data_IF_416284894686
#
_entry.id   IF_416284894686
#
_cell.length_a   1.000
_cell.length_b   1.000
_cell.length_c   1.000
_cell.angle_alpha   90.00
_cell.angle_beta   90.00
_cell.angle_gamma   90.00
#
_symmetry.space_group_name_H-M   'P 1'
#
loop_
_entity.id
_entity.type
_entity.pdbx_description
1 polymer ?
#
# COMPACT_ATOMS: atom_id res chain seq x y z
N UNK A 1 17.75 8.99 -17.94
CA UNK A 1 16.84 10.16 -16.89
C UNK A 1 15.70 9.61 -16.47
N UNK A 2 15.22 9.11 -17.23
CA UNK A 2 13.66 8.40 -16.78
C UNK A 2 13.68 7.61 -15.12
N UNK A 3 14.46 6.68 -15.38
CA UNK A 3 14.65 5.55 -13.78
C UNK A 3 15.06 6.58 -12.61
N UNK A 4 16.13 8.00 -12.81
CA UNK A 4 16.30 8.70 -11.62
C UNK A 4 15.18 9.25 -11.35
N UNK A 5 14.37 9.83 -12.28
CA UNK A 5 12.92 10.57 -11.53
C UNK A 5 12.06 9.66 -11.16
N UNK A 6 12.01 8.46 -11.72
CA UNK A 6 10.88 7.29 -10.98
C UNK A 6 11.26 6.96 -9.81
N UNK A 7 12.64 6.58 -9.21
CA UNK A 7 13.29 6.75 -8.47
C UNK A 7 13.05 7.24 -7.01
N UNK A 8 13.27 9.13 -7.59
CA UNK A 8 12.56 9.69 -6.76
C UNK A 8 11.68 10.07 -6.13
N UNK A 9 10.72 10.56 -7.07
CA UNK A 9 9.45 10.08 -6.99
C UNK A 9 8.73 9.19 -5.92
N UNK A 10 9.16 7.23 -6.20
CA UNK A 10 9.13 6.66 -5.64
C UNK A 10 9.37 7.01 -3.94
N UNK A 11 10.68 7.25 -3.47
CA UNK A 11 11.28 7.43 -2.43
C UNK A 11 10.26 8.76 -1.80
N UNK A 12 10.18 9.71 -2.36
CA UNK A 12 9.45 10.91 -1.99
C UNK A 12 8.00 10.67 -1.35
N UNK A 13 7.17 9.85 -2.45
CA UNK A 13 5.83 9.28 -2.28
C UNK A 13 5.99 8.71 -0.42
N UNK A 14 7.09 7.71 -0.12
CA UNK A 14 7.10 6.64 0.47
C UNK A 14 7.71 7.47 1.88
N UNK A 15 8.28 8.97 2.34
CA UNK A 15 8.05 9.45 3.06
C UNK A 15 6.84 10.67 3.18
N UNK A 16 6.07 10.97 2.55
CA UNK A 16 4.56 11.38 2.76
C UNK A 16 4.86 12.81 1.70
N UNK A 17 6.55 12.57 1.04
CA UNK A 17 6.60 14.51 0.26
C UNK A 17 5.67 13.90 -1.27
N UNK A 18 3.90 14.40 -1.29
CA UNK A 18 3.42 13.91 -2.48
C UNK A 18 3.41 14.44 -3.49
N UNK A 19 4.15 16.17 -3.02
CA UNK A 19 3.87 17.06 -4.10
C UNK A 19 5.23 16.87 -5.04
N UNK A 20 6.19 16.75 -4.28
CA UNK A 20 7.41 16.66 -4.87
C UNK A 20 7.44 14.91 -5.44
N UNK A 21 7.03 13.95 -5.08
CA UNK A 21 7.20 12.71 -6.00
C UNK A 21 6.44 13.30 -7.03
N UNK A 22 5.20 13.86 -7.04
CA UNK A 22 3.96 14.10 -8.20
C UNK A 22 5.08 15.31 -9.50
N UNK A 23 5.76 15.90 -8.84
CA UNK A 23 6.46 16.74 -10.06
C UNK A 23 7.98 15.78 -10.59
N UNK A 24 8.47 14.75 -9.88
CA UNK A 24 9.46 13.78 -10.44
C UNK A 24 8.73 12.95 -11.33
N UNK A 25 7.38 12.13 -11.12
CA UNK A 25 6.53 11.28 -11.88
C UNK A 25 5.99 11.87 -12.83
N UNK A 26 5.67 13.38 -13.14
CA UNK A 26 5.34 13.86 -13.64
C UNK A 26 6.20 13.82 -15.46
N UNK A 27 7.59 14.61 -14.93
CA UNK A 27 8.81 14.57 -15.41
C UNK A 27 9.21 13.32 -16.17
N UNK A 28 9.34 12.08 -15.32
CA UNK A 28 9.52 11.06 -15.90
C UNK A 28 8.42 10.39 -16.88
N UNK A 29 6.82 10.79 -16.86
CA UNK A 29 6.03 11.21 -17.68
C UNK A 29 6.22 11.93 -19.03
N UNK A 30 6.84 12.39 -19.08
CA UNK A 30 7.20 13.37 -20.06
C UNK A 30 8.39 12.88 -20.89
N UNK A 31 9.55 12.51 -20.17
CA UNK A 31 10.30 11.36 -21.15
C UNK A 31 10.05 10.49 -21.22
N UNK A 32 8.98 10.05 -21.20
CA UNK A 32 8.14 8.74 -21.67
C UNK A 32 7.54 9.03 -22.58
N UNK A 33 6.77 9.92 -22.81
CA UNK A 33 5.75 10.22 -24.36
C UNK A 33 6.68 10.89 -25.55
N UNK A 34 8.01 11.82 -25.00
CA UNK A 34 9.26 12.23 -26.11
C UNK A 34 10.02 11.28 -26.70
N UNK A 35 10.52 10.06 -25.96
CA UNK A 35 10.74 9.20 -26.96
C UNK A 35 10.16 7.72 -27.10
N UNK A 36 9.45 8.20 -28.41
CA UNK A 36 8.90 7.16 -29.11
C UNK A 36 9.16 6.06 -29.43
N UNK A 37 10.70 5.96 -29.93
CA UNK A 37 11.38 5.00 -30.27
C UNK A 37 11.91 3.93 -29.20
N UNK A 38 12.01 4.14 -27.90
CA UNK A 38 12.46 3.54 -26.68
C UNK A 38 11.19 2.27 -26.06
N UNK A 39 11.31 1.34 -25.90
CA UNK A 39 10.42 0.31 -25.10
C UNK A 39 10.51 0.87 -23.77
N UNK A 40 9.34 1.01 -23.04
CA UNK A 40 9.42 1.57 -21.65
C UNK A 40 8.25 0.69 -21.43
N UNK A 41 7.87 -0.24 -21.40
CA UNK A 41 6.39 -1.06 -21.15
C UNK A 41 6.77 -1.57 -19.62
N UNK A 42 7.83 -2.32 -18.90
CA UNK A 42 8.30 -2.28 -17.58
C UNK A 42 8.39 -1.28 -16.95
N UNK A 43 8.77 0.00 -16.94
CA UNK A 43 9.07 1.37 -16.57
C UNK A 43 7.94 2.30 -16.34
N UNK A 44 7.30 2.03 -17.36
CA UNK A 44 5.60 2.62 -17.60
C UNK A 44 4.92 1.57 -16.53
N UNK A 45 5.02 0.64 -16.11
CA UNK A 45 3.80 -0.36 -15.66
C UNK A 45 4.15 0.28 -13.79
N UNK A 46 5.36 0.02 -13.60
CA UNK A 46 5.92 0.96 -12.02
C UNK A 46 5.46 2.35 -12.48
N UNK A 47 6.04 3.40 -12.93
CA UNK A 47 5.57 5.08 -12.87
C UNK A 47 3.96 4.75 -12.87
N UNK A 48 2.97 4.32 -13.78
CA UNK A 48 1.82 4.58 -13.59
C UNK A 48 1.49 4.48 -12.28
N UNK A 49 1.85 3.08 -11.56
CA UNK A 49 1.61 2.80 -10.13
C UNK A 49 1.82 3.69 -8.78
N UNK A 50 3.47 3.93 -9.16
CA UNK A 50 3.65 5.02 -8.22
C UNK A 50 2.91 6.31 -8.51
N UNK A 51 2.51 6.78 -9.28
CA UNK A 51 1.80 8.26 -9.69
C UNK A 51 0.35 8.06 -9.30
N UNK A 52 -0.08 7.07 -9.78
CA UNK A 52 -1.89 6.88 -9.14
C UNK A 52 -1.89 6.43 -7.54
N UNK A 53 -0.60 5.85 -7.11
CA UNK A 53 -0.51 5.68 -5.57
C UNK A 53 -0.36 6.95 -5.34
N UNK A 54 0.67 7.79 -5.39
CA UNK A 54 0.82 9.51 -5.01
C UNK A 54 -0.22 10.20 -5.42
N UNK A 55 -0.58 10.36 -6.49
CA UNK A 55 -2.51 11.14 -6.55
C UNK A 55 -3.66 10.62 -5.83
N UNK A 56 -3.87 9.40 -5.42
CA UNK A 56 -4.14 8.78 -4.31
C UNK A 56 -4.32 9.56 -2.94
N UNK A 57 -3.48 9.66 -2.32
CA UNK A 57 -2.38 10.45 -1.55
C UNK A 57 -2.86 11.85 -1.08
N UNK A 58 -2.66 12.55 -2.42
CA UNK A 58 -3.44 13.89 -3.05
C UNK A 58 -4.60 14.04 -2.82
N UNK A 59 -5.62 13.01 -2.79
CA UNK A 59 -7.16 13.23 -3.27
C UNK A 59 -7.74 13.42 -4.45
N UNK A 60 -6.33 13.56 -5.21
CA UNK A 60 -6.89 13.48 -6.75
C UNK A 60 -7.55 12.09 -7.87
N UNK A 61 -8.59 11.66 -6.70
CA UNK A 61 -8.76 10.46 -7.55
C UNK A 61 -8.90 9.98 -8.61
N UNK A 62 -10.20 11.04 -8.96
CA UNK A 62 -10.44 10.93 -10.78
C UNK A 62 -9.01 10.77 -11.54
N UNK A 63 -8.45 11.73 -11.15
CA UNK A 63 -6.76 11.79 -12.31
C UNK A 63 -6.28 10.32 -11.93
N UNK A 64 -6.15 9.68 -10.72
CA UNK A 64 -5.16 8.29 -10.49
C UNK A 64 -5.84 7.50 -11.28
N UNK A 65 -7.84 7.39 -10.83
CA UNK A 65 -8.32 5.98 -11.89
C UNK A 65 -8.02 6.19 -12.79
N UNK A 66 -8.52 7.54 -14.13
CA UNK A 66 -8.34 7.66 -15.38
C UNK A 66 -7.10 7.27 -15.91
N UNK A 67 -5.64 7.52 -15.39
CA UNK A 67 -4.69 6.89 -15.59
C UNK A 67 -4.09 5.42 -16.03
N UNK A 68 -4.78 4.82 -14.72
CA UNK A 68 -4.90 3.56 -14.74
C UNK A 68 -5.71 2.60 -15.34
N UNK A 69 -6.84 3.28 -15.40
CA UNK A 69 -7.77 2.78 -16.90
C UNK A 69 -6.78 2.72 -18.51
N UNK A 70 -6.59 3.91 -18.32
CA UNK A 70 -5.67 4.23 -20.01
C UNK A 70 -4.37 3.07 -20.11
N UNK A 71 -3.84 3.17 -18.88
CA UNK A 71 -2.73 1.86 -19.26
C UNK A 71 -2.99 0.39 -18.55
N UNK A 72 -4.31 -0.09 -18.71
CA UNK A 72 -5.14 -1.37 -18.67
C UNK A 72 -5.26 -1.52 -19.97
N UNK A 73 -6.42 -1.03 -20.40
CA UNK A 73 -6.81 -0.83 -21.55
C UNK A 73 -5.61 -0.65 -22.50
N UNK A 74 -4.40 -0.12 -22.65
CA UNK A 74 -3.24 0.08 -23.44
C UNK A 74 -2.55 -1.62 -23.68
N UNK A 75 -2.64 -2.15 -22.13
CA UNK A 75 -1.98 -3.65 -21.85
C UNK A 75 -3.02 -4.43 -22.41
N UNK A 76 -4.26 -4.75 -22.00
CA UNK A 76 -5.62 -5.43 -22.91
C UNK A 76 -4.99 -5.40 -24.75
N UNK A 77 -5.38 -4.38 -25.29
CA UNK A 77 -4.65 -4.23 -26.29
C UNK A 77 -3.47 -4.99 -27.09
N UNK A 78 -2.31 -4.67 -26.17
CA UNK A 78 -0.91 -5.27 -26.52
C UNK A 78 -1.05 -6.80 -26.18
N UNK A 79 -2.28 -7.58 -25.73
CA UNK A 79 -2.13 -8.70 -24.96
C UNK A 79 -0.81 -8.86 -24.04
N UNK A 80 -0.27 -7.55 -22.97
CA UNK A 80 0.76 -8.02 -22.12
C UNK A 80 0.02 -8.26 -20.82
N UNK A 81 -0.26 -9.80 -20.20
CA UNK A 81 -0.66 -10.21 -19.05
C UNK A 81 0.43 -9.43 -17.81
N UNK A 82 1.89 -9.64 -18.57
CA UNK A 82 1.87 -9.29 -16.84
C UNK A 82 2.59 -8.04 -16.01
N UNK A 83 2.08 -8.01 -14.72
CA UNK A 83 2.03 -7.08 -13.95
C UNK A 83 0.58 -6.21 -14.15
N UNK A 84 -0.40 -6.86 -14.89
CA UNK A 84 -1.79 -6.51 -14.77
C UNK A 84 -2.09 -6.57 -13.64
N UNK A 85 -1.73 -7.77 -12.79
CA UNK A 85 -2.36 -7.73 -11.26
C UNK A 85 -2.01 -6.52 -10.44
N UNK A 86 -0.82 -6.19 -10.47
CA UNK A 86 -0.26 -4.46 -9.83
C UNK A 86 -1.54 -3.34 -9.95
N UNK A 87 -1.31 -3.17 -11.83
CA UNK A 87 -2.23 -1.91 -11.53
C UNK A 87 -3.80 -2.60 -11.50
N UNK A 88 -4.28 -3.06 -11.53
CA UNK A 88 -5.72 -3.40 -11.08
C UNK A 88 -5.84 -3.34 -9.11
N UNK A 89 -4.93 -4.29 -8.76
CA UNK A 89 -4.55 -3.92 -7.41
C UNK A 89 -4.14 -2.35 -6.80
N UNK A 90 -3.81 -1.22 -7.80
CA UNK A 90 -3.76 0.20 -7.61
C UNK A 90 -5.12 0.76 -7.79
N UNK A 91 -5.39 0.34 -8.86
CA UNK A 91 -7.13 0.73 -9.12
C UNK A 91 -8.13 0.29 -7.86
N UNK A 92 -7.78 -0.51 -7.51
CA UNK A 92 -9.23 -0.74 -6.43
C UNK A 92 -8.80 0.06 -5.35
N UNK A 93 -7.12 -0.24 -4.87
CA UNK A 93 -7.38 1.12 -3.85
C UNK A 93 -7.93 2.44 -3.94
N UNK A 94 -7.47 2.98 -5.49
CA UNK A 94 -8.22 4.01 -5.30
C UNK A 94 -9.78 4.06 -5.69
N UNK A 95 -10.44 3.48 -6.04
CA UNK A 95 -11.65 3.00 -6.21
C UNK A 95 -12.63 2.84 -5.23
N UNK A 96 -12.01 2.08 -3.88
CA UNK A 96 -12.19 1.75 -2.62
C UNK A 96 -12.23 3.47 -1.90
N UNK A 97 -11.41 4.06 -2.71
CA UNK A 97 -11.09 5.67 -1.75
C UNK A 97 -12.31 6.08 -2.35
N UNK A 98 -12.71 6.30 -3.68
CA UNK A 98 -14.10 6.93 -3.98
C UNK A 98 -15.14 5.99 -3.94
N UNK A 99 -15.08 5.20 -2.86
CA UNK A 99 -16.64 4.37 -1.98
C UNK A 99 -17.03 3.28 -3.16
N UNK A 100 -16.36 3.02 -4.32
CA UNK A 100 -16.38 1.86 -5.17
C UNK A 100 -16.36 0.51 -4.54
N UNK A 101 -16.91 0.31 -3.69
CA UNK A 101 -16.72 -1.22 -3.16
C UNK A 101 -17.37 -2.31 -3.68
N UNK A 102 -18.05 -2.26 -4.80
CA UNK A 102 -18.70 -3.58 -5.42
C UNK A 102 -17.74 -3.76 -6.79
N UNK A 103 -17.26 -2.44 -7.18
CA UNK A 103 -15.93 -2.74 -8.77
C UNK A 103 -15.05 -3.14 -7.84
N UNK A 104 -14.92 -2.72 -6.43
CA UNK A 104 -13.50 -2.58 -6.03
C UNK A 104 -13.51 -4.15 -5.86
N UNK A 105 -14.57 -4.97 -5.24
CA UNK A 105 -14.26 -6.40 -4.71
C UNK A 105 -14.07 -7.09 -5.91
N UNK A 106 -14.92 -6.77 -7.62
CA UNK A 106 -14.57 -8.31 -8.44
C UNK A 106 -13.31 -8.06 -9.33
N UNK A 107 -12.54 -6.67 -9.14
CA UNK A 107 -10.91 -6.40 -9.41
C UNK A 107 -10.86 -7.63 -8.55
N UNK A 108 -10.52 -7.56 -7.30
CA UNK A 108 -10.01 -8.27 -6.71
C UNK A 108 -9.87 -9.70 -6.59
N UNK A 109 -11.67 -10.13 -7.05
CA UNK A 109 -11.47 -11.43 -7.10
C UNK A 109 -11.39 -11.95 -8.50
N UNK A 110 -11.20 -10.79 -9.56
CA UNK A 110 -10.53 -11.25 -10.76
C UNK A 110 -8.92 -11.29 -10.37
N UNK A 111 -8.00 -10.77 -9.94
CA UNK A 111 -6.30 -10.94 -9.52
C UNK A 111 -6.62 -12.17 -8.73
N UNK A 112 -7.35 -12.58 -7.93
CA UNK A 112 -7.11 -13.72 -6.91
C UNK A 112 -7.66 -15.11 -8.11
N UNK A 113 -7.93 -14.75 -8.88
CA UNK A 113 -8.49 -15.87 -9.86
C UNK A 113 -7.37 -16.44 -10.66
N UNK A 114 -6.49 -15.38 -11.02
CA UNK A 114 -5.82 -15.91 -12.39
C UNK A 114 -4.86 -16.38 -11.36
N UNK A 115 -4.31 -16.22 -9.83
CA UNK A 115 -3.14 -16.79 -8.92
C UNK A 115 -1.75 -16.00 -9.62
N UNK A 116 -0.67 -16.78 -8.66
CA UNK A 116 1.10 -15.96 -9.53
C UNK A 116 1.10 -14.71 -8.60
N UNK A 117 0.72 -14.03 -7.74
CA UNK A 117 0.65 -12.87 -7.33
C UNK A 117 2.23 -12.79 -6.51
N UNK A 118 3.00 -11.74 -6.84
CA UNK A 118 4.20 -11.75 -6.27
C UNK A 118 4.35 -10.57 -4.87
N UNK A 119 4.97 -10.84 -3.94
CA UNK A 119 4.91 -10.82 -2.63
C UNK A 119 4.26 -9.34 -2.32
N UNK A 120 4.59 -8.44 -2.69
CA UNK A 120 4.10 -7.25 -2.58
C UNK A 120 2.90 -7.08 -3.21
N UNK A 121 2.38 -7.40 -4.30
CA UNK A 121 0.99 -7.36 -5.12
C UNK A 121 0.20 -8.17 -3.73
N UNK A 122 0.47 -9.23 -3.26
CA UNK A 122 -0.15 -10.43 -2.27
C UNK A 122 -0.29 -9.43 -1.02
N UNK A 123 0.57 -8.46 -0.60
CA UNK A 123 0.31 -7.59 0.65
C UNK A 123 -0.69 -6.56 0.34
N UNK A 124 -0.63 -6.16 -1.02
CA UNK A 124 -1.22 -4.79 -1.18
C UNK A 124 -2.79 -5.84 -1.08
N UNK A 125 -3.06 -7.13 -2.13
CA UNK A 125 -4.28 -7.75 -2.42
C UNK A 125 -4.88 -8.33 -0.83
N UNK A 126 -4.31 -8.39 0.17
CA UNK A 126 -5.04 -9.01 1.34
C UNK A 126 -5.33 -7.48 1.95
N UNK A 127 -4.80 -6.34 1.91
CA UNK A 127 -5.05 -5.01 2.87
C UNK A 127 -5.95 -4.64 2.32
N UNK A 128 -5.99 -4.48 1.03
CA UNK A 128 -7.50 -4.10 0.27
C UNK A 128 -8.27 -4.50 0.36
N UNK A 129 -8.74 -6.27 0.26
CA UNK A 129 -9.86 -6.93 1.01
C UNK A 129 -10.46 -6.87 2.18
N UNK A 130 -9.09 -6.71 3.11
CA UNK A 130 -9.10 -6.60 4.62
C UNK A 130 -9.95 -4.97 4.76
N UNK A 131 -9.83 -3.91 4.13
CA UNK A 131 -10.39 -2.74 4.23
C UNK A 131 -12.19 -2.83 3.48
N UNK A 132 -12.22 -3.50 2.18
CA UNK A 132 -13.27 -3.78 1.68
C UNK A 132 -14.10 -4.49 2.53
N UNK A 133 -14.16 -5.71 3.17
CA UNK A 133 -14.64 -6.21 4.33
C UNK A 133 -14.79 -5.48 5.24
N UNK A 134 -14.27 -4.76 5.80
CA UNK A 134 -14.29 -3.60 7.15
C UNK A 134 -15.70 -3.33 6.54
N UNK A 135 -15.37 -2.11 5.68
CA UNK A 135 -16.53 -1.42 5.21
C UNK A 135 -17.42 -2.32 4.71
N UNK A 136 -18.06 -3.92 4.89
CA UNK A 136 -18.97 -4.34 5.14
C UNK A 136 -19.42 -4.66 6.01
N UNK A 137 -18.63 -4.48 7.01
CA UNK A 137 -19.17 -5.18 8.24
C UNK A 137 -18.64 -6.54 8.65
N UNK A 138 -18.25 -6.86 7.87
CA UNK A 138 -17.54 -8.64 7.50
C UNK A 138 -16.27 -8.68 9.01
N UNK A 139 -16.21 -8.60 10.07
CA UNK A 139 -15.08 -8.57 11.34
C UNK A 139 -14.54 -9.96 10.96
N UNK A 140 -15.13 -11.08 10.65
CA UNK A 140 -14.03 -12.32 11.03
C UNK A 140 -13.38 -12.09 9.49
N UNK A 141 -13.85 -12.08 8.27
CA UNK A 141 -13.40 -11.79 7.17
C UNK A 141 -11.88 -10.73 7.10
N UNK A 142 -12.17 -9.43 7.71
CA UNK A 142 -11.37 -8.47 8.16
C UNK A 142 -10.24 -8.95 8.85
N UNK A 143 -10.24 -9.89 9.60
CA UNK A 143 -9.33 -10.63 10.59
C UNK A 143 -8.50 -11.41 9.67
N UNK A 144 -9.01 -12.40 9.32
CA UNK A 144 -8.86 -13.31 8.33
C UNK A 144 -7.40 -12.70 7.42
N UNK A 145 -7.71 -11.31 6.59
CA UNK A 145 -7.34 -10.51 5.74
C UNK A 145 -6.14 -10.49 5.99
N UNK A 146 -6.43 -9.44 7.19
CA UNK A 146 -5.47 -9.09 8.02
C UNK A 146 -4.16 -9.89 8.45
N UNK A 147 -4.29 -10.92 9.15
CA UNK A 147 -3.38 -11.92 9.52
C UNK A 147 -2.97 -12.42 8.34
N UNK A 148 -3.10 -12.68 7.45
CA UNK A 148 -2.63 -13.09 5.92
C UNK A 148 -1.85 -11.68 5.66
N UNK A 149 -2.23 -10.63 5.85
CA UNK A 149 -1.05 -9.96 5.07
C UNK A 149 0.01 -9.69 6.49
N UNK A 150 0.04 -9.77 7.60
CA UNK A 150 0.95 -10.11 8.65
C UNK A 150 1.73 -11.03 8.02
N UNK A 151 1.52 -12.36 7.69
CA UNK A 151 2.16 -13.28 7.59
C UNK A 151 3.05 -12.69 5.91
N UNK A 152 2.80 -12.34 5.14
CA UNK A 152 3.48 -11.31 3.86
C UNK A 152 4.19 -10.93 4.59
N UNK A 153 4.10 -9.72 5.32
CA UNK A 153 4.76 -8.64 5.91
C UNK A 153 6.53 -9.58 6.58
N UNK A 154 6.20 -10.38 7.43
CA UNK A 154 6.89 -11.50 8.36
C UNK A 154 8.04 -11.99 7.22
N UNK A 155 7.72 -12.53 6.21
CA UNK A 155 8.24 -12.94 5.15
C UNK A 155 9.20 -11.50 4.42
N UNK A 156 8.69 -10.66 4.59
CA UNK A 156 9.62 -9.88 4.03
C UNK A 156 10.89 -8.71 4.66
N UNK A 157 11.50 -8.40 4.73
CA UNK A 157 13.08 -7.28 4.98
C UNK A 157 12.72 -6.34 4.69
N UNK A 158 11.75 -5.50 3.79
CA UNK A 158 11.15 -4.66 3.66
C UNK A 158 10.46 -3.58 4.12
N UNK A 159 9.44 -4.21 4.84
CA UNK A 159 8.52 -3.15 5.63
C UNK A 159 9.63 -2.88 6.95
N UNK A 160 9.53 -1.54 7.16
CA UNK A 160 10.01 -0.63 8.10
C UNK A 160 8.52 -0.76 9.10
N UNK A 161 9.00 -0.63 10.41
CA UNK A 161 7.44 -0.91 11.42
C UNK A 161 6.73 -0.75 11.36
N UNK A 162 6.07 0.71 10.48
CA UNK A 162 5.34 1.29 10.41
C UNK A 162 3.81 0.59 9.51
N UNK A 163 4.09 0.25 8.58
CA UNK A 163 3.10 -0.64 7.73
C UNK A 163 2.58 -1.62 8.42
N UNK A 164 3.48 -2.28 9.24
CA UNK A 164 3.41 -3.50 10.23
C UNK A 164 2.89 -3.43 11.02
N UNK A 165 2.73 -2.31 11.97
CA UNK A 165 2.18 -1.80 13.03
C UNK A 165 0.91 -1.18 12.73
N UNK A 166 0.67 -1.05 11.84
CA UNK A 166 -0.66 -0.21 10.66
C UNK A 166 -1.65 -2.05 11.05
N UNK A 167 -1.01 -2.78 10.58
CA UNK A 167 -1.64 -4.06 10.31
C UNK A 167 -1.91 -4.80 11.75
N UNK A 168 -1.03 -4.79 12.43
CA UNK A 168 -1.11 -5.44 13.61
C UNK A 168 -2.32 -4.45 14.57
N UNK A 169 -2.20 -3.67 14.60
CA UNK A 169 -3.52 -2.56 15.48
C UNK A 169 -4.61 -2.42 14.67
N UNK A 170 -4.82 -3.01 13.48
CA UNK A 170 -5.70 -2.94 12.77
C UNK A 170 -6.15 -4.79 13.23
N UNK A 171 -5.44 -5.37 12.90
CA UNK A 171 -5.76 -6.77 13.64
C UNK A 171 -6.25 -7.25 14.90
N UNK A 172 -5.97 -6.07 16.05
CA UNK A 172 -6.17 -6.55 17.27
C UNK A 172 -7.37 -5.92 17.70
N UNK A 173 -7.93 -4.68 16.72
CA UNK A 173 -9.49 -3.97 16.97
C UNK A 173 -10.27 -4.91 16.36
N UNK A 174 -10.20 -5.58 15.18
CA UNK A 174 -11.45 -6.57 14.94
C UNK A 174 -11.63 -8.03 15.51
N UNK A 175 -10.35 -8.65 15.97
CA UNK A 175 -10.59 -9.85 16.92
C UNK A 175 -10.95 -9.59 18.33
N UNK A 176 -12.04 -9.85 18.75
CA UNK A 176 -12.51 -9.58 20.12
C UNK A 176 -12.11 -10.18 21.63
N UNK A 177 -11.50 -11.77 20.90
CA UNK A 177 -11.30 -12.63 21.69
C UNK A 177 -9.71 -12.72 21.91
N UNK A 178 -8.93 -11.53 21.50
CA UNK A 178 -7.69 -11.50 21.86
C UNK A 178 -7.24 -10.18 23.27
N UNK A 179 -8.38 -10.36 23.71
CA UNK A 179 -8.79 -9.39 25.13
C UNK A 179 -7.77 -10.10 25.91
N UNK A 180 -6.99 -9.09 26.93
CA UNK A 180 -5.65 -9.54 27.74
C UNK A 180 -4.60 -9.63 27.00
N UNK A 181 -3.70 -10.73 27.79
CA UNK A 181 -2.23 -10.84 27.79
C UNK A 181 -1.70 -10.77 26.35
N UNK A 182 -2.58 -11.13 25.50
CA UNK A 182 -2.28 -11.33 23.85
C UNK A 182 -2.60 -10.24 23.37
N UNK A 183 -3.54 -8.97 23.61
CA UNK A 183 -3.34 -8.04 23.00
C UNK A 183 -1.99 -6.78 23.58
N UNK A 184 -1.53 -7.53 24.98
CA UNK A 184 -0.50 -6.32 25.76
C UNK A 184 0.68 -7.31 25.22
N UNK A 185 0.80 -8.29 24.87
CA UNK A 185 2.08 -8.75 24.40
C UNK A 185 2.25 -8.39 22.90
N UNK A 186 0.88 -8.16 22.10
CA UNK A 186 1.11 -7.55 20.96
C UNK A 186 1.28 -6.34 21.02
N UNK A 187 0.74 -5.64 21.66
CA UNK A 187 1.27 -4.11 21.73
C UNK A 187 2.70 -3.92 22.23
N UNK A 188 2.67 -4.95 22.89
CA UNK A 188 5.03 -4.62 23.22
C UNK A 188 5.63 -4.82 21.94
N UNK A 189 4.76 -6.07 21.23
CA UNK A 189 5.89 -5.94 19.49
C UNK A 189 5.66 -4.25 18.54
N UNK A 190 3.83 -4.23 18.91
CA UNK A 190 3.94 -2.68 17.91
C UNK A 190 4.86 -1.80 18.59
N UNK A 191 5.21 -2.11 19.93
CA UNK A 191 6.03 -1.01 20.59
C UNK A 191 7.47 -1.04 20.14
N UNK A 192 7.83 -2.34 20.36
CA UNK A 192 9.35 -2.95 19.65
C UNK A 192 9.44 -2.85 18.40
N UNK A 193 8.82 -2.96 17.06
CA UNK A 193 8.63 -2.36 16.06
C UNK A 193 8.61 -1.10 15.75
N UNK A 194 7.95 -0.33 16.75
CA UNK A 194 7.82 0.99 16.30
C UNK A 194 9.86 1.82 17.01
N UNK A 195 10.42 1.15 18.34
CA UNK A 195 11.47 1.58 18.37
C UNK A 195 12.78 1.05 17.18
N UNK A 196 12.25 0.35 16.45
CA UNK A 196 13.24 -0.07 15.01
C UNK A 196 12.96 0.58 13.81
N UNK A 197 11.77 1.81 14.12
CA UNK A 197 10.99 3.02 12.83
C UNK A 197 12.51 4.40 12.50
N UNK A 198 13.20 3.94 11.79
CA UNK A 198 13.88 5.26 11.58
C UNK A 198 13.18 5.99 11.58
N UNK A 199 13.35 7.48 12.00
CA UNK A 199 12.92 8.68 11.86
C UNK A 199 13.42 9.12 10.50
N UNK A 200 12.29 9.59 9.67
CA UNK A 200 12.15 9.70 7.95
C UNK A 200 12.48 8.55 6.88
N UNK A 201 11.79 7.21 7.96
CA UNK A 201 11.46 6.21 7.11
C UNK A 201 10.22 6.01 6.22
N UNK A 202 10.50 5.31 5.63
CA UNK A 202 9.07 4.74 4.43
C UNK A 202 7.65 4.43 5.57
N UNK A 203 7.15 5.76 5.31
CA UNK A 203 5.88 5.82 6.23
C UNK A 203 4.20 5.24 5.24
N UNK A 204 4.55 5.38 4.22
CA UNK A 204 3.76 5.51 3.05
C UNK A 204 3.88 4.80 1.91
N UNK A 205 4.31 3.18 2.42
CA UNK A 205 4.71 2.08 1.66
C UNK A 205 3.70 1.96 0.83
N UNK A 206 2.40 1.51 1.11
CA UNK A 206 0.91 1.67 0.62
C UNK A 206 -0.18 2.62 0.67
N UNK A 207 -0.31 2.54 -0.48
CA UNK A 207 -1.52 3.87 -0.72
C UNK A 207 -2.56 3.53 0.22
N UNK A 208 -2.88 4.67 1.01
CA UNK A 208 -4.23 4.71 1.44
C UNK A 208 -4.13 4.17 3.01
N UNK A 209 -2.87 3.56 3.30
CA UNK A 209 -2.89 3.01 4.91
C UNK A 209 -2.51 4.22 6.22
N UNK A 210 -2.25 5.54 5.53
CA UNK A 210 -2.30 6.70 6.35
C UNK A 210 -3.83 6.86 6.66
N UNK A 211 -4.67 7.11 5.54
CA UNK A 211 -5.84 7.29 5.62
C UNK A 211 -6.79 6.06 6.70
N UNK A 212 -6.31 5.06 6.34
CA UNK A 212 -7.35 3.92 7.14
C UNK A 212 -6.52 4.19 8.65
N UNK A 213 -5.23 4.54 8.73
CA UNK A 213 -4.87 4.39 10.24
C UNK A 213 -5.62 5.94 10.83
N UNK A 214 -5.42 6.90 10.07
CA UNK A 214 -6.34 8.01 10.42
C UNK A 214 -7.68 7.89 10.94
N UNK A 215 -8.59 6.98 10.19
CA UNK A 215 -9.84 6.72 10.44
C UNK A 215 -9.86 6.42 11.50
N UNK A 216 -8.91 4.91 12.43
CA UNK A 216 -9.24 4.23 12.92
C UNK A 216 -8.26 4.92 14.58
N UNK A 217 -7.92 6.42 14.30
CA UNK A 217 -7.35 6.47 15.75
C UNK A 217 -5.77 6.46 15.92
N UNK A 218 -4.89 5.63 14.81
CA UNK A 218 -3.66 4.70 15.08
C UNK A 218 -2.87 5.99 15.03
N UNK A 219 -2.92 6.87 14.09
CA UNK A 219 -1.83 8.03 13.65
C UNK A 219 -0.91 8.37 14.96
N UNK A 220 -1.22 8.77 16.15
CA UNK A 220 -0.54 8.92 17.24
C UNK A 220 0.47 7.78 17.82
N UNK A 221 -0.06 6.73 17.82
CA UNK A 221 0.59 5.31 18.09
C UNK A 221 1.90 5.20 17.35
N UNK A 222 1.18 5.28 15.92
CA UNK A 222 1.97 4.94 14.65
C UNK A 222 3.37 5.94 14.61
N UNK A 223 2.99 7.44 14.96
CA UNK A 223 4.20 8.57 15.05
C UNK A 223 5.30 8.79 15.85
N UNK A 224 4.29 8.34 16.81
CA UNK A 224 5.50 8.42 18.15
C UNK A 224 5.61 7.36 19.01
N UNK A 225 6.56 6.67 18.03
CA UNK A 225 6.95 5.37 18.87
C UNK A 225 7.53 5.29 20.64
N UNK A 226 6.74 4.57 21.52
CA UNK A 226 7.08 4.78 23.15
C UNK A 226 8.94 4.20 22.51
N UNK A 227 10.15 4.84 22.97
CA UNK A 227 11.32 4.46 22.80
C UNK A 227 11.41 2.98 23.96
N UNK A 228 11.79 1.77 23.47
CA UNK A 228 11.98 1.11 23.62
C UNK A 228 13.40 1.25 25.59
N UNK A 229 12.63 0.98 26.34
CA UNK A 229 13.45 1.02 27.58
C UNK A 229 14.29 -0.39 27.19
N UNK A 230 15.66 -0.10 26.80
CA UNK A 230 16.60 -1.15 27.29
C UNK A 230 16.70 -0.64 28.28
N UNK A 231 16.07 -1.32 29.32
CA UNK A 231 16.33 -2.09 30.30
C UNK A 231 18.33 -2.81 30.31
N UNK A 232 19.47 -1.83 29.80
CA UNK A 232 20.39 -2.19 30.32
C UNK A 232 20.79 -2.31 31.64
N UNK A 233 20.69 -3.38 32.47
CA UNK A 233 21.24 -3.59 33.80
C UNK A 233 21.97 -4.95 34.07
N UNK A 234 23.38 -4.59 33.36
CA UNK A 234 24.78 -5.84 34.14
C UNK A 234 24.33 -7.29 34.67
#
# INVERSE_FOLDING_TARGET
>A
MLRKHMVLGRILRFKGEFTDSRNHLETAEGIVKECKELNFDKDRLDLTCDYADTLRELGELGLAESRLYSDIKRRDDAYCISGKSRLELTLAEVLLASGHIEYTENICLNVQCRGGLLKFERLRFQITIAKIRHSMSDNPGTSISLIKALTEVRKSTLTNGYTTRIIMLSSYEVLPNMAGAHAEASRKEVDVLGGHATPGGTKHWIAGQGHWAQSRGFTEIVDNPIPSTEEGEK
#
